data_IF_397551527341
#
_entry.id   IF_397551527341
#
_cell.length_a   1.000
_cell.length_b   1.000
_cell.length_c   1.000
_cell.angle_alpha   90.00
_cell.angle_beta   90.00
_cell.angle_gamma   90.00
#
_symmetry.space_group_name_H-M   'P 1'
#
loop_
_entity.id
_entity.type
_entity.pdbx_description
1 polymer ?
#
# COMPACT_ATOMS: atom_id res chain seq x y z
N UNK A 1 17.81 40.50 -42.19
CA UNK A 1 17.42 40.90 -40.88
C UNK A 1 16.25 41.45 -40.06
N UNK A 2 14.94 40.23 -38.98
CA UNK A 2 15.77 39.62 -38.45
C UNK A 2 14.44 38.39 -38.39
N UNK A 3 14.75 37.18 -38.03
CA UNK A 3 14.06 36.22 -36.95
C UNK A 3 12.36 35.43 -37.12
N UNK A 4 12.77 34.49 -37.72
CA UNK A 4 11.69 33.21 -37.33
C UNK A 4 11.94 33.20 -35.51
N UNK A 5 10.65 33.54 -35.27
CA UNK A 5 10.38 32.45 -33.58
C UNK A 5 8.84 31.98 -33.96
N UNK A 6 9.06 30.26 -34.14
CA UNK A 6 8.27 29.18 -34.12
C UNK A 6 8.56 29.12 -32.63
N UNK A 7 7.68 29.65 -31.68
CA UNK A 7 7.55 28.74 -30.29
C UNK A 7 6.33 28.17 -30.28
N UNK A 8 6.86 26.61 -30.81
CA UNK A 8 6.76 25.00 -30.26
C UNK A 8 6.31 25.34 -29.05
N UNK A 9 5.33 25.86 -28.19
CA UNK A 9 5.24 25.37 -27.08
C UNK A 9 4.17 23.90 -27.31
N UNK A 10 5.39 23.36 -27.27
CA UNK A 10 4.91 21.62 -26.97
C UNK A 10 4.10 21.69 -25.64
N UNK A 11 3.08 21.19 -25.52
CA UNK A 11 2.45 21.01 -24.76
C UNK A 11 2.55 19.37 -24.27
N UNK A 12 3.84 19.41 -24.07
CA UNK A 12 4.24 17.66 -23.16
C UNK A 12 3.03 17.69 -22.51
N UNK A 13 2.01 17.42 -22.33
CA UNK A 13 1.23 16.25 -21.60
C UNK A 13 1.81 14.87 -21.44
N UNK A 14 3.29 15.11 -20.43
CA UNK A 14 3.46 13.97 -20.19
C UNK A 14 2.59 13.68 -18.80
N UNK A 15 1.90 12.35 -19.77
CA UNK A 15 1.24 11.51 -18.96
C UNK A 15 1.90 10.64 -18.14
N UNK A 16 2.42 11.44 -16.98
CA UNK A 16 3.49 10.79 -15.59
C UNK A 16 1.86 10.38 -14.66
N UNK A 17 1.72 9.13 -15.63
CA UNK A 17 1.46 8.47 -14.77
C UNK A 17 2.71 7.65 -14.11
N UNK A 18 2.93 7.90 -13.26
CA UNK A 18 3.89 7.32 -12.39
C UNK A 18 3.35 6.23 -12.46
N UNK A 19 3.63 4.51 -12.57
CA UNK A 19 3.14 3.56 -12.33
C UNK A 19 3.03 3.40 -11.00
N UNK A 20 1.72 3.82 -10.39
CA UNK A 20 1.85 3.91 -8.25
C UNK A 20 1.65 2.03 -8.17
N UNK A 21 2.09 2.19 -7.17
CA UNK A 21 2.64 0.57 -6.78
C UNK A 21 0.95 0.68 -6.31
N UNK A 22 0.27 -0.91 -7.24
CA UNK A 22 -1.10 -0.75 -6.67
C UNK A 22 -0.86 -2.12 -6.28
N UNK A 23 -1.36 -1.71 -4.66
CA UNK A 23 -1.44 -2.26 -3.57
C UNK A 23 -2.92 -2.49 -3.04
N UNK A 24 -3.23 -4.11 -3.06
CA UNK A 24 -4.75 -4.17 -2.07
C UNK A 24 -4.86 -5.24 -0.94
N UNK A 25 -5.34 -5.27 -0.47
CA UNK A 25 -5.90 -6.46 0.45
C UNK A 25 -7.02 -7.22 -0.35
N UNK A 26 -6.77 -8.44 -0.63
CA UNK A 26 -7.56 -9.56 -0.98
C UNK A 26 -8.25 -10.70 -0.04
N UNK A 27 -9.73 -10.89 0.25
CA UNK A 27 -10.39 -12.26 1.06
C UNK A 27 -11.35 -12.52 0.09
N UNK A 28 -10.77 -13.78 0.02
CA UNK A 28 -11.70 -14.29 -1.51
C UNK A 28 -11.39 -13.79 -2.46
N UNK A 29 -12.98 -13.48 -3.03
CA UNK A 29 -13.44 -12.80 -4.49
C UNK A 29 -13.13 -11.19 -4.45
N UNK A 30 -12.73 -10.55 -2.75
CA UNK A 30 -13.24 -9.70 -2.89
C UNK A 30 -11.87 -8.48 -2.20
N UNK A 31 -11.53 -7.39 -2.70
CA UNK A 31 -10.23 -6.70 -2.97
C UNK A 31 -11.22 -5.36 -2.12
N UNK A 32 -9.78 -4.83 -1.54
CA UNK A 32 -9.73 -3.26 -0.55
C UNK A 32 -7.93 -2.82 -1.31
N UNK A 33 -8.39 -1.78 -2.40
CA UNK A 33 -7.11 -1.18 -3.08
C UNK A 33 -7.00 -0.16 -1.93
N UNK A 34 -5.68 0.62 -1.72
CA UNK A 34 -5.39 2.21 -1.46
C UNK A 34 -5.99 3.18 -2.18
N UNK A 35 -6.69 4.14 -1.60
CA UNK A 35 -6.98 5.25 -2.10
C UNK A 35 -8.48 5.03 -2.40
N UNK A 36 -9.25 3.46 -2.85
CA UNK A 36 -10.08 3.23 -3.05
C UNK A 36 -11.57 4.26 -2.07
N UNK A 37 -12.36 4.37 -2.44
CA UNK A 37 -13.52 5.08 -1.77
C UNK A 37 -13.94 4.08 -0.99
N UNK A 38 -14.83 3.77 0.23
CA UNK A 38 -15.47 2.82 0.89
C UNK A 38 -16.18 3.42 2.25
N UNK A 39 -17.46 2.62 2.07
CA UNK A 39 -18.05 3.20 3.37
C UNK A 39 -18.14 1.73 4.44
N UNK A 40 -17.94 2.29 5.40
CA UNK A 40 -18.18 1.11 7.02
C UNK A 40 -18.94 0.31 6.40
N UNK A 41 -19.66 -0.23 5.93
CA UNK A 41 -21.08 -0.79 5.76
C UNK A 41 -19.82 -1.90 4.62
N UNK A 42 -19.10 -1.75 3.42
CA UNK A 42 -18.59 -2.20 2.51
C UNK A 42 -17.53 -2.85 3.24
N UNK A 43 -16.78 -1.97 4.04
CA UNK A 43 -15.57 -2.84 5.21
C UNK A 43 -15.85 -4.08 5.74
N UNK A 44 -17.55 -3.52 6.68
CA UNK A 44 -18.24 -4.55 7.41
C UNK A 44 -18.22 -6.25 6.35
N UNK A 45 -18.69 -5.97 5.08
CA UNK A 45 -19.36 -6.69 4.16
C UNK A 45 -17.63 -7.92 3.92
N UNK A 46 -17.23 -7.44 3.89
CA UNK A 46 -15.78 -7.88 3.32
C UNK A 46 -15.01 -8.56 5.15
N UNK A 47 -14.71 -8.31 5.86
CA UNK A 47 -13.82 -8.14 7.25
C UNK A 47 -15.17 -8.78 8.10
N UNK A 48 -16.23 -8.54 8.15
CA UNK A 48 -17.01 -8.82 9.29
C UNK A 48 -17.15 -7.80 10.36
N UNK A 49 -17.96 -7.46 11.40
CA UNK A 49 -18.55 -6.36 12.35
C UNK A 49 -17.02 -5.67 12.65
N UNK A 50 -16.79 -4.74 12.75
CA UNK A 50 -15.58 -4.27 13.33
C UNK A 50 -15.62 -4.03 15.36
N UNK A 51 -14.48 -4.21 15.88
CA UNK A 51 -14.20 -4.38 16.88
C UNK A 51 -13.78 -2.53 17.64
N UNK A 52 -13.72 -2.08 17.06
CA UNK A 52 -13.19 -0.74 17.09
C UNK A 52 -13.19 0.12 16.17
N UNK A 53 -14.18 1.51 16.19
CA UNK A 53 -13.81 2.41 15.62
C UNK A 53 -13.40 3.81 16.21
N UNK A 54 -12.66 4.43 15.68
CA UNK A 54 -11.92 5.72 15.86
C UNK A 54 -12.01 6.78 14.91
N UNK A 55 -12.02 8.14 15.33
CA UNK A 55 -12.25 8.68 14.06
C UNK A 55 -12.01 10.79 14.59
N UNK A 56 -11.41 11.47 14.15
CA UNK A 56 -10.90 12.80 14.59
C UNK A 56 -10.68 13.39 13.04
N UNK A 57 -10.31 14.76 13.08
CA UNK A 57 -10.29 16.24 12.25
C UNK A 57 -8.93 16.19 11.89
N UNK A 58 -7.99 16.12 10.74
CA UNK A 58 -6.54 16.53 10.70
C UNK A 58 -6.36 17.76 10.22
N UNK A 59 -5.95 18.62 10.62
CA UNK A 59 -5.78 19.79 10.01
C UNK A 59 -4.26 19.90 9.68
N UNK A 60 -3.47 19.64 10.42
CA UNK A 60 -2.88 20.09 10.29
C UNK A 60 -1.46 18.98 8.97
N UNK A 61 -1.56 17.61 8.91
CA UNK A 61 -1.13 16.63 8.38
C UNK A 61 -2.24 16.31 6.74
N UNK A 62 -3.43 16.13 7.19
CA UNK A 62 -4.22 15.62 5.96
C UNK A 62 -5.39 15.92 5.33
N UNK A 63 -5.54 16.99 6.34
CA UNK A 63 -6.82 18.14 5.45
C UNK A 63 -8.04 17.38 6.04
N UNK A 64 -8.10 16.64 6.40
CA UNK A 64 -9.27 15.94 6.54
C UNK A 64 -9.59 14.55 7.42
N UNK A 65 -10.65 14.14 7.58
CA UNK A 65 -11.44 12.91 7.90
C UNK A 65 -10.85 12.07 8.64
N UNK A 66 -9.92 11.82 9.60
CA UNK A 66 -9.62 10.39 9.30
C UNK A 66 -10.41 9.65 10.77
N UNK A 67 -10.61 8.26 9.91
CA UNK A 67 -11.25 6.96 10.65
C UNK A 67 -10.22 5.82 10.78
N UNK A 68 -10.23 5.16 11.88
CA UNK A 68 -9.18 4.09 12.04
C UNK A 68 -10.16 2.71 12.53
N UNK A 69 -10.49 2.17 11.82
CA UNK A 69 -11.54 0.48 12.34
C UNK A 69 -10.55 -0.99 12.18
N UNK A 70 -10.88 -1.31 13.02
CA UNK A 70 -10.00 -2.57 13.99
C UNK A 70 -11.00 -3.48 13.53
N UNK A 71 -10.66 -4.72 12.81
CA UNK A 71 -11.86 -5.91 12.53
C UNK A 71 -10.66 -7.36 13.14
N UNK A 72 -11.11 -8.17 13.28
CA UNK A 72 -10.21 -9.38 14.53
C UNK A 72 -9.16 -9.38 14.05
N UNK A 73 -8.40 -9.12 12.78
CA UNK A 73 -7.05 -9.51 12.21
C UNK A 73 -6.74 -8.46 10.68
N UNK A 74 -7.50 -7.73 10.46
CA UNK A 74 -7.45 -6.71 9.99
C UNK A 74 -7.38 -5.32 10.63
N UNK A 75 -6.94 -4.03 9.95
CA UNK A 75 -7.05 -2.56 10.59
C UNK A 75 -7.18 -2.14 9.33
N UNK A 76 -7.99 -1.03 9.23
CA UNK A 76 -8.09 -0.26 7.72
C UNK A 76 -8.06 1.32 8.71
N UNK A 77 -6.99 2.59 7.91
CA UNK A 77 -7.31 3.73 8.07
C UNK A 77 -8.01 4.43 6.78
N UNK A 78 -9.07 5.25 6.52
CA UNK A 78 -9.53 6.13 5.82
C UNK A 78 -9.41 7.65 5.98
N UNK A 79 -9.48 8.48 5.23
CA UNK A 79 -8.61 9.72 5.23
C UNK A 79 -10.18 10.25 4.34
N UNK A 80 -11.16 10.74 4.59
CA UNK A 80 -12.00 11.60 4.27
C UNK A 80 -12.82 9.84 3.38
N UNK A 81 -13.27 8.95 3.67
CA UNK A 81 -13.62 7.73 3.38
C UNK A 81 -13.31 7.12 2.24
N UNK A 82 -11.74 7.36 1.61
CA UNK A 82 -10.62 6.95 0.93
C UNK A 82 -10.05 6.31 1.74
N UNK A 83 -9.60 4.41 1.34
CA UNK A 83 -8.35 3.80 1.71
C UNK A 83 -7.18 4.60 2.17
N UNK A 84 -6.74 5.10 3.29
CA UNK A 84 -5.43 5.34 3.51
C UNK A 84 -4.26 4.54 3.52
N UNK A 85 -4.59 3.58 5.05
CA UNK A 85 -3.82 2.65 5.15
C UNK A 85 -4.37 1.00 5.30
N UNK A 86 -3.49 0.17 5.22
CA UNK A 86 -4.30 -0.94 6.16
C UNK A 86 -3.04 -1.96 6.80
N UNK A 87 -3.11 -2.74 8.00
CA UNK A 87 -2.67 -3.97 8.38
C UNK A 87 -3.40 -5.37 7.79
N UNK A 88 -2.51 -6.33 8.54
CA UNK A 88 -3.09 -7.92 8.27
C UNK A 88 -2.29 -8.90 8.89
N UNK A 89 -2.86 -9.43 9.72
CA UNK A 89 -2.29 -10.62 10.42
C UNK A 89 -2.97 -11.66 10.31
N UNK A 90 -4.07 -11.70 8.78
CA UNK A 90 -4.72 -12.62 8.46
C UNK A 90 -4.49 -14.13 7.98
N UNK A 91 -4.72 -15.12 7.99
CA UNK A 91 -3.86 -15.94 7.02
C UNK A 91 -5.40 -15.87 5.69
N UNK A 92 -6.16 -15.97 5.85
CA UNK A 92 -7.42 -15.77 5.00
C UNK A 92 -7.19 -14.64 4.32
N UNK A 93 -6.78 -13.64 4.68
CA UNK A 93 -5.90 -12.44 3.30
C UNK A 93 -5.04 -11.87 3.17
N UNK A 94 -4.96 -11.65 2.00
CA UNK A 94 -3.60 -11.81 1.69
C UNK A 94 -3.16 -10.10 0.48
N UNK A 95 -2.31 -9.70 0.96
CA UNK A 95 -1.38 -8.64 0.51
C UNK A 95 -0.91 -8.90 -1.23
N UNK A 96 -1.68 -8.36 -2.27
CA UNK A 96 -1.03 -8.51 -3.48
C UNK A 96 -0.71 -6.93 -4.03
N UNK A 97 0.27 -7.19 -4.76
CA UNK A 97 1.25 -5.96 -5.34
C UNK A 97 1.48 -5.96 -6.90
N UNK A 98 1.18 -5.03 -7.52
CA UNK A 98 1.60 -4.71 -8.95
C UNK A 98 0.95 -5.66 -9.60
N UNK A 99 -0.36 -5.85 -9.21
CA UNK A 99 -1.89 -6.85 -10.21
C UNK A 99 -0.94 -8.01 -10.08
N UNK A 100 -0.50 -8.49 -8.89
CA UNK A 100 -0.18 -10.24 -8.48
C UNK A 100 1.42 -10.42 -8.98
N UNK A 101 2.00 -9.51 -8.87
CA UNK A 101 3.42 -9.63 -9.59
C UNK A 101 4.03 -10.13 -8.09
N UNK A 102 3.33 -10.13 -7.12
CA UNK A 102 4.07 -11.09 -5.78
C UNK A 102 2.33 -10.63 -4.81
N UNK A 103 2.46 -11.94 -4.54
CA UNK A 103 1.43 -11.68 -2.92
C UNK A 103 2.31 -12.24 -1.74
N UNK A 104 1.43 -11.84 -0.67
CA UNK A 104 2.07 -11.97 0.64
C UNK A 104 0.93 -12.16 1.76
N UNK A 105 1.27 -13.15 2.37
CA UNK A 105 0.38 -14.04 3.42
C UNK A 105 0.92 -13.86 4.37
N UNK A 106 -0.21 -13.55 6.27
CA UNK A 106 -0.10 -14.19 6.87
C UNK A 106 0.71 -15.26 7.32
N UNK A 107 1.46 -16.03 7.97
CA UNK A 107 2.27 -17.43 8.11
C UNK A 107 3.04 -17.99 6.83
N UNK A 108 3.54 -17.33 6.17
CA UNK A 108 3.70 -17.37 4.55
C UNK A 108 5.66 -17.29 5.21
N UNK A 109 6.62 -17.77 4.75
CA UNK A 109 8.06 -18.12 4.92
C UNK A 109 8.45 -16.51 4.24
N UNK A 110 9.29 -16.04 4.79
CA UNK A 110 9.69 -14.73 4.05
C UNK A 110 10.67 -14.49 2.99
N UNK A 111 11.48 -16.37 2.72
CA UNK A 111 12.09 -16.64 1.80
C UNK A 111 11.58 -16.66 0.41
N UNK A 112 10.30 -17.14 0.45
CA UNK A 112 8.75 -17.19 -0.14
C UNK A 112 9.01 -15.81 -1.26
N UNK A 113 8.85 -14.55 -0.45
CA UNK A 113 8.67 -13.41 -1.03
C UNK A 113 10.05 -12.96 -1.59
N UNK A 114 10.91 -13.37 -0.98
CA UNK A 114 12.22 -12.40 -1.34
C UNK A 114 12.61 -13.36 -2.74
N UNK A 115 12.20 -14.57 -2.78
CA UNK A 115 12.34 -15.01 -4.41
C UNK A 115 11.14 -15.18 -5.34
N UNK A 116 10.33 -14.42 -5.07
CA UNK A 116 9.01 -13.63 -6.04
C UNK A 116 9.84 -12.18 -6.21
N UNK A 117 10.09 -11.42 -5.37
CA UNK A 117 10.83 -10.16 -5.65
C UNK A 117 11.98 -10.06 -6.31
N UNK A 118 13.08 -10.94 -6.64
CA UNK A 118 14.49 -11.22 -6.97
C UNK A 118 14.55 -10.33 -8.22
N UNK A 119 13.44 -10.36 -9.04
CA UNK A 119 13.54 -10.23 -10.40
C UNK A 119 13.14 -8.35 -10.43
N UNK A 120 12.11 -7.91 -9.17
CA UNK A 120 11.80 -6.86 -9.27
C UNK A 120 13.07 -5.73 -8.95
N UNK A 121 12.55 -4.47 -9.46
CA UNK A 121 13.02 -3.11 -8.55
C UNK A 121 12.57 -2.84 -7.15
N UNK A 122 12.72 -3.45 -6.24
CA UNK A 122 12.56 -3.42 -4.74
C UNK A 122 13.54 -3.38 -3.84
N UNK A 123 13.94 -2.20 -3.16
CA UNK A 123 14.51 -2.23 -2.25
C UNK A 123 13.95 -2.59 -1.15
N UNK A 124 14.92 -3.82 -0.49
CA UNK A 124 14.45 -4.59 0.94
C UNK A 124 15.51 -4.01 1.74
N UNK A 125 15.15 -3.78 3.32
CA UNK A 125 15.54 -2.86 3.92
C UNK A 125 14.94 -3.88 5.62
N UNK A 126 16.12 -4.51 6.39
CA UNK A 126 15.73 -4.95 7.42
C UNK A 126 16.09 -3.91 8.83
N UNK A 127 14.93 -4.01 9.49
CA UNK A 127 14.97 -3.39 10.58
C UNK A 127 14.45 -3.49 11.91
N UNK A 128 15.24 -4.53 13.05
CA UNK A 128 14.54 -5.36 13.93
C UNK A 128 14.26 -6.87 13.00
N UNK A 129 12.88 -6.57 13.80
CA UNK A 129 11.80 -8.13 13.10
C UNK A 129 10.79 -6.99 12.21
N UNK A 130 11.15 -6.29 11.62
CA UNK A 130 10.66 -5.77 10.80
C UNK A 130 11.52 -6.14 9.30
N UNK A 131 11.02 -6.42 8.07
CA UNK A 131 11.11 -6.34 6.56
C UNK A 131 10.41 -4.98 5.39
N UNK A 132 11.05 -4.23 5.88
CA UNK A 132 10.63 -3.05 4.96
C UNK A 132 10.96 -3.36 3.22
N UNK A 133 9.96 -3.11 2.27
CA UNK A 133 9.94 -3.47 0.71
C UNK A 133 9.64 -2.03 0.05
N UNK A 134 10.52 -1.73 -0.62
CA UNK A 134 9.98 0.27 -0.95
C UNK A 134 10.58 -0.19 -2.70
N UNK A 135 8.97 0.28 -3.47
CA UNK A 135 9.03 0.19 -4.73
C UNK A 135 9.75 1.14 -5.67
N UNK A 136 10.11 1.04 -6.44
CA UNK A 136 11.31 1.89 -7.65
C UNK A 136 10.08 2.19 -8.28
N UNK A 137 10.33 3.41 -8.10
CA UNK A 137 9.85 4.59 -9.11
C UNK A 137 10.19 4.99 -10.58
N UNK A 138 8.80 4.01 -11.19
CA UNK A 138 10.02 4.05 -13.10
C UNK A 138 10.79 5.67 -13.77
N UNK A 139 11.30 4.72 -14.71
CA UNK A 139 12.08 5.48 -15.17
C UNK A 139 12.87 6.50 -14.20
N UNK A 140 13.22 6.29 -12.37
CA UNK A 140 14.19 7.49 -12.11
C UNK A 140 15.19 6.21 -11.39
N UNK A 141 15.87 6.83 -10.41
CA UNK A 141 16.67 5.83 -9.25
C UNK A 141 16.34 5.68 -8.10
N UNK A 142 14.93 6.67 -7.91
CA UNK A 142 14.20 6.89 -6.59
C UNK A 142 13.51 5.66 -6.18
N UNK A 143 13.03 5.21 -5.20
CA UNK A 143 12.23 4.76 -4.51
C UNK A 143 10.92 5.25 -3.94
N UNK A 144 9.71 4.84 -3.71
CA UNK A 144 8.41 5.57 -3.09
C UNK A 144 8.89 5.29 -1.47
N UNK A 145 8.38 6.38 -1.11
CA UNK A 145 8.60 6.59 0.37
C UNK A 145 7.88 5.69 1.41
N UNK A 146 6.52 5.52 0.76
CA UNK A 146 5.37 4.31 1.06
C UNK A 146 6.13 2.81 1.33
N UNK A 147 5.38 2.16 1.64
CA UNK A 147 6.30 0.75 1.88
C UNK A 147 5.62 -0.13 2.37
N UNK A 148 5.91 -1.39 1.72
CA UNK A 148 5.20 -2.64 2.83
C UNK A 148 6.38 -3.34 3.69
N UNK A 149 5.43 -2.98 4.53
CA UNK A 149 6.46 -3.57 6.19
C UNK A 149 5.83 -4.84 6.55
N UNK A 150 6.78 -6.16 6.11
CA UNK A 150 6.62 -7.54 7.25
C UNK A 150 6.82 -7.31 8.52
N UNK A 151 6.20 -8.10 9.31
CA UNK A 151 7.02 -8.21 10.70
C UNK A 151 6.93 -10.38 10.30
N UNK A 152 8.60 -10.04 10.85
CA UNK A 152 8.77 -11.43 10.65
C UNK A 152 9.08 -12.01 12.46
N UNK A 153 8.88 -13.37 12.63
CA UNK A 153 9.48 -13.94 13.52
C UNK A 153 11.06 -14.42 13.52
N UNK A 154 11.59 -15.22 14.51
CA UNK A 154 12.95 -15.72 14.63
C UNK A 154 13.08 -16.53 13.37
N UNK A 155 11.85 -17.69 13.26
CA UNK A 155 12.39 -18.32 12.08
C UNK A 155 11.60 -18.36 10.90
N UNK A 156 11.69 -16.80 10.44
CA UNK A 156 11.63 -16.19 9.18
C UNK A 156 10.24 -16.33 8.88
N UNK A 157 8.74 -16.73 9.91
CA UNK A 157 7.46 -16.58 9.13
C UNK A 157 7.02 -14.91 9.58
N UNK A 158 6.40 -15.06 8.42
CA UNK A 158 5.53 -13.13 8.53
C UNK A 158 4.42 -13.40 9.51
N UNK A 159 4.01 -12.89 10.69
CA UNK A 159 3.41 -12.50 11.62
C UNK A 159 2.08 -11.62 10.84
N UNK A 160 2.71 -9.94 10.62
CA UNK A 160 2.03 -9.17 10.29
C UNK A 160 2.45 -8.41 8.56
N UNK A 161 1.35 -8.02 7.91
CA UNK A 161 1.57 -7.42 6.50
C UNK A 161 1.02 -6.00 7.19
N UNK A 162 1.85 -5.03 6.75
CA UNK A 162 0.82 -2.95 6.69
C UNK A 162 1.38 -2.93 5.76
N UNK A 163 1.04 -1.53 4.98
CA UNK A 163 0.93 -0.96 4.04
C UNK A 163 1.32 0.71 4.72
N UNK A 164 2.37 0.86 4.58
CA UNK A 164 2.71 2.56 5.49
C UNK A 164 2.66 3.72 4.51
N UNK A 165 2.23 4.72 4.49
CA UNK A 165 2.40 5.99 3.95
C UNK A 165 3.48 6.55 4.61
N UNK A 166 4.53 7.25 3.97
CA UNK A 166 5.10 8.04 4.53
C UNK A 166 4.20 9.77 4.40
N UNK A 167 4.71 10.03 5.89
CA UNK A 167 3.77 11.75 6.08
C UNK A 167 5.03 12.59 5.97
#
# INVERSE_FOLDING_TARGET
>A
MKKLFILFFALFLFDTTIAQTNVYLQKGDQQLSLGQAISRLQLSNIFGAPKSVSSFDDDEVFDGRIEMLQFDSVSVTTLNGAVLNFATRSKQTQVVVNNGVFSVRSGSPISCVVEQIHDYSILVQQHENYIILRFKIPNTDAYNEDSLSLEVDENGIIGEIAWSIAI
#
